data_IF_434165613166
#
_entry.id   IF_434165613166
#
_cell.length_a   1.000
_cell.length_b   1.000
_cell.length_c   1.000
_cell.angle_alpha   90.00
_cell.angle_beta   90.00
_cell.angle_gamma   90.00
#
_symmetry.space_group_name_H-M   'P 1'
#
loop_
_entity.id
_entity.type
_entity.pdbx_description
1 polymer ?
#
# COMPACT_ATOMS: atom_id res chain seq x y z
N UNK A 1 -22.69 25.52 -8.89
CA UNK A 1 -22.60 24.62 -9.89
C UNK A 1 -21.38 23.67 -9.86
N UNK A 2 -21.00 22.57 -9.28
CA UNK A 2 -20.49 21.54 -8.88
C UNK A 2 -20.62 20.74 -9.64
N UNK A 3 -19.11 20.57 -10.57
CA UNK A 3 -19.05 19.59 -11.47
C UNK A 3 -19.31 18.23 -10.94
N UNK A 4 -20.48 17.56 -10.98
CA UNK A 4 -20.00 15.87 -11.11
C UNK A 4 -19.51 15.03 -12.22
N UNK A 5 -18.36 14.79 -10.96
CA UNK A 5 -17.27 13.98 -11.60
C UNK A 5 -18.03 12.64 -11.74
N UNK A 6 -18.42 12.86 -13.02
CA UNK A 6 -18.93 11.24 -13.37
C UNK A 6 -18.04 10.14 -13.38
N UNK A 7 -17.91 9.21 -12.06
CA UNK A 7 -17.15 8.18 -11.90
C UNK A 7 -17.50 7.21 -12.52
N UNK A 8 -18.58 7.17 -13.67
CA UNK A 8 -18.79 5.85 -14.86
C UNK A 8 -18.19 6.60 -15.72
N UNK A 9 -17.52 7.68 -16.00
CA UNK A 9 -16.75 7.83 -17.62
C UNK A 9 -15.38 7.29 -17.50
N UNK A 10 -14.59 6.63 -16.48
CA UNK A 10 -13.75 5.94 -16.16
C UNK A 10 -14.21 4.67 -16.19
N UNK A 11 -14.88 4.22 -15.82
CA UNK A 11 -15.34 2.77 -15.86
C UNK A 11 -15.09 2.28 -17.58
N UNK A 12 -15.34 3.15 -18.29
CA UNK A 12 -15.90 3.29 -19.82
C UNK A 12 -15.09 2.11 -21.33
N UNK A 13 -13.80 2.56 -20.48
CA UNK A 13 -12.40 2.61 -21.20
C UNK A 13 -11.55 1.09 -21.22
N UNK A 14 -11.95 0.04 -20.14
CA UNK A 14 -11.53 -1.07 -19.62
C UNK A 14 -11.56 -2.06 -20.33
N UNK A 15 -11.10 -2.42 -21.24
CA UNK A 15 -11.34 -3.98 -21.87
C UNK A 15 -10.26 -5.04 -21.29
N UNK A 16 -10.93 -5.48 -19.88
CA UNK A 16 -10.31 -6.44 -19.07
C UNK A 16 -11.34 -7.65 -18.93
N UNK A 17 -11.02 -8.35 -20.04
CA UNK A 17 -11.96 -9.86 -20.25
C UNK A 17 -10.42 -10.56 -20.32
N UNK A 18 -10.99 -12.09 -20.42
CA UNK A 18 -10.16 -13.39 -20.25
C UNK A 18 -10.27 -13.78 -22.23
N UNK A 19 -11.26 -13.07 -22.64
CA UNK A 19 -11.33 -13.30 -23.85
C UNK A 19 -10.74 -12.13 -24.51
N UNK A 20 -10.84 -10.74 -24.29
CA UNK A 20 -9.65 -9.69 -24.57
C UNK A 20 -8.49 -10.32 -24.72
N UNK A 21 -7.66 -10.65 -23.32
CA UNK A 21 -6.86 -11.50 -23.20
C UNK A 21 -6.01 -12.16 -24.20
N UNK A 22 -7.00 -13.38 -24.39
CA UNK A 22 -6.60 -14.29 -25.51
C UNK A 22 -6.68 -13.92 -26.66
N UNK A 23 -7.58 -12.82 -27.02
CA UNK A 23 -7.54 -11.81 -28.46
C UNK A 23 -6.50 -11.17 -28.65
N UNK A 24 -5.34 -10.75 -27.56
CA UNK A 24 -4.62 -9.69 -27.35
C UNK A 24 -4.64 -8.28 -28.21
N UNK A 25 -5.64 -7.59 -28.02
CA UNK A 25 -6.23 -6.46 -28.46
C UNK A 25 -5.07 -5.27 -28.53
N UNK A 26 -5.41 -4.26 -29.40
CA UNK A 26 -4.27 -2.80 -29.16
C UNK A 26 -4.98 -2.30 -27.75
N UNK A 27 -6.50 -2.71 -27.72
CA UNK A 27 -6.89 -2.03 -26.95
C UNK A 27 -7.38 -2.82 -25.19
N UNK A 28 -6.92 -3.61 -25.36
CA UNK A 28 -6.48 -4.86 -24.02
C UNK A 28 -5.41 -4.37 -23.27
N UNK A 29 -4.10 -4.64 -24.23
CA UNK A 29 -2.89 -3.70 -24.03
C UNK A 29 -2.84 -2.55 -23.67
N UNK A 30 -3.36 -1.41 -24.13
CA UNK A 30 -3.46 -0.01 -23.73
C UNK A 30 -4.34 0.21 -22.22
N UNK A 31 -4.91 -1.13 -21.81
CA UNK A 31 -5.73 -0.81 -20.48
C UNK A 31 -5.31 -1.66 -19.52
N UNK A 32 -4.37 -2.64 -19.69
CA UNK A 32 -3.25 -3.43 -19.29
C UNK A 32 -2.14 -2.62 -18.68
N UNK A 33 -1.84 -1.51 -19.63
CA UNK A 33 -0.25 -0.78 -19.19
C UNK A 33 -1.23 0.53 -18.22
N UNK A 34 -2.45 0.89 -18.85
CA UNK A 34 -3.24 1.88 -17.83
C UNK A 34 -2.66 1.57 -16.20
N UNK A 35 -3.33 0.08 -15.98
CA UNK A 35 -3.65 -0.38 -14.66
C UNK A 35 -2.32 -0.23 -13.77
N UNK A 36 -1.43 -0.93 -15.00
CA UNK A 36 -0.03 -1.12 -14.24
C UNK A 36 0.57 0.05 -13.70
N UNK A 37 0.26 1.56 -14.37
CA UNK A 37 0.74 2.63 -13.82
C UNK A 37 -0.38 3.04 -12.25
N UNK A 38 -1.40 2.58 -12.29
CA UNK A 38 -2.45 3.06 -11.17
C UNK A 38 -1.33 1.66 -10.01
N UNK A 39 -1.55 1.10 -10.52
CA UNK A 39 -1.15 0.06 -9.84
C UNK A 39 0.17 0.42 -9.20
N UNK A 40 1.35 0.49 -9.81
CA UNK A 40 2.46 1.26 -9.71
C UNK A 40 2.51 2.78 -8.45
N UNK A 41 1.22 3.42 -8.80
CA UNK A 41 0.96 4.90 -7.93
C UNK A 41 0.13 3.90 -6.81
N UNK A 42 -0.22 3.30 -6.57
CA UNK A 42 -0.76 2.93 -5.49
C UNK A 42 0.28 2.25 -4.15
N UNK A 43 0.78 1.20 -4.69
CA UNK A 43 2.17 0.91 -3.97
C UNK A 43 2.94 2.00 -3.35
N UNK A 44 3.10 2.51 -4.23
CA UNK A 44 3.85 4.04 -4.01
C UNK A 44 3.31 5.01 -2.52
N UNK A 45 1.66 4.72 -2.58
CA UNK A 45 1.18 5.37 -1.83
C UNK A 45 0.97 5.09 -0.31
N UNK A 46 0.61 3.18 -0.74
CA UNK A 46 0.92 2.49 0.35
C UNK A 46 2.12 2.46 1.56
N UNK A 47 3.10 2.57 0.61
CA UNK A 47 4.24 2.69 1.37
C UNK A 47 4.66 3.96 2.13
N UNK A 48 3.94 5.29 1.78
CA UNK A 48 4.45 6.31 1.90
C UNK A 48 2.98 6.31 2.98
N UNK A 49 2.31 5.85 2.92
CA UNK A 49 1.40 5.40 4.19
C UNK A 49 1.67 5.02 5.46
N UNK A 50 2.72 3.64 5.30
CA UNK A 50 2.66 3.09 6.11
C UNK A 50 4.06 3.82 7.01
N UNK A 51 4.96 4.38 6.04
CA UNK A 51 6.04 5.34 6.77
C UNK A 51 5.94 6.65 7.46
N UNK A 52 4.73 7.45 7.06
CA UNK A 52 3.85 7.96 7.77
C UNK A 52 3.48 7.21 9.25
N UNK A 53 2.57 6.44 9.20
CA UNK A 53 2.02 5.88 10.68
C UNK A 53 3.54 5.28 11.65
N UNK A 54 4.87 4.93 10.81
CA UNK A 54 5.53 4.39 11.45
C UNK A 54 6.17 5.79 11.75
N UNK A 55 6.15 6.95 11.75
CA UNK A 55 6.51 8.40 12.18
C UNK A 55 5.93 8.85 13.31
N UNK A 56 4.58 7.95 13.98
CA UNK A 56 3.89 8.23 14.92
C UNK A 56 4.41 7.69 16.16
N UNK A 57 5.18 6.49 16.14
CA UNK A 57 5.80 5.55 16.91
C UNK A 57 6.51 5.97 17.81
N UNK A 58 7.47 7.57 17.82
CA UNK A 58 8.47 8.61 18.43
C UNK A 58 7.92 8.94 19.87
N UNK A 59 6.38 8.62 19.91
CA UNK A 59 5.69 8.97 21.24
C UNK A 59 5.84 7.63 22.29
N UNK A 60 6.68 6.88 22.14
CA UNK A 60 6.91 5.14 23.12
C UNK A 60 7.65 6.39 24.24
N UNK A 61 8.38 7.12 23.98
CA UNK A 61 9.46 7.85 25.42
C UNK A 61 8.70 8.67 26.46
N UNK A 62 7.09 9.28 26.43
CA UNK A 62 6.59 10.33 26.58
C UNK A 62 6.07 9.34 28.44
N UNK A 63 5.79 7.85 28.06
CA UNK A 63 5.31 7.24 29.48
C UNK A 63 6.64 7.29 30.62
N UNK A 64 7.43 6.59 30.21
CA UNK A 64 8.54 6.60 31.09
C UNK A 64 9.33 8.15 31.21
N UNK A 65 9.09 9.31 30.82
CA UNK A 65 9.29 10.91 31.21
C UNK A 65 8.32 11.09 32.17
N UNK A 66 6.78 10.88 31.70
CA UNK A 66 5.77 11.19 32.62
C UNK A 66 5.68 10.51 34.29
N UNK A 67 6.00 9.44 33.84
CA UNK A 67 6.14 8.39 35.24
C UNK A 67 7.41 9.35 36.14
N UNK A 68 8.66 9.74 35.75
CA UNK A 68 9.43 10.17 36.44
C UNK A 68 8.83 11.48 36.60
N UNK A 69 8.48 12.44 35.84
CA UNK A 69 8.11 13.78 36.48
C UNK A 69 6.92 13.62 37.64
N UNK A 70 6.00 12.97 37.36
CA UNK A 70 5.03 12.92 37.96
C UNK A 70 5.52 12.59 39.22
N UNK A 71 6.13 11.42 39.25
CA UNK A 71 7.36 11.21 40.85
C UNK A 71 7.53 12.61 41.40
N UNK A 72 8.32 12.87 40.57
CA UNK A 72 9.55 13.83 41.17
C UNK A 72 8.76 15.19 41.59
N UNK A 73 7.54 15.46 41.25
CA UNK A 73 7.26 16.59 41.46
C UNK A 73 5.72 16.74 42.26
N UNK A 74 5.24 15.35 42.24
CA UNK A 74 3.78 14.80 43.04
C UNK A 74 4.45 14.54 44.90
N UNK A 75 5.73 13.50 44.73
CA UNK A 75 6.22 13.15 45.76
C UNK A 75 7.40 15.01 46.26
N UNK A 76 7.57 15.64 45.63
CA UNK A 76 8.09 16.81 46.12
C UNK A 76 7.19 17.60 46.90
N UNK A 77 6.27 17.58 46.47
CA UNK A 77 5.47 18.22 47.16
C UNK A 77 5.50 20.17 46.44
N UNK A 78 5.93 20.18 45.64
CA UNK A 78 6.56 22.08 45.04
C UNK A 78 5.09 22.01 43.62
N UNK A 79 4.20 22.81 43.99
CA UNK A 79 4.22 23.20 42.94
C UNK A 79 4.52 23.64 41.43
N UNK A 80 4.58 23.67 40.45
CA UNK A 80 5.27 24.10 39.37
C UNK A 80 6.02 25.60 39.19
N UNK A 81 5.07 26.45 40.01
CA UNK A 81 5.30 28.22 40.40
C UNK A 81 4.77 28.09 41.54
N UNK A 82 5.83 28.80 42.29
CA UNK A 82 5.81 29.37 43.95
C UNK A 82 4.70 29.29 44.25
N UNK A 83 3.40 29.63 43.90
CA UNK A 83 2.11 29.77 43.80
C UNK A 83 1.82 29.41 45.58
N UNK A 84 2.57 28.33 45.89
CA UNK A 84 1.82 27.96 47.62
C UNK A 84 2.41 28.13 49.35
N UNK A 85 3.38 29.64 48.63
CA UNK A 85 3.80 29.68 50.46
C UNK A 85 3.87 31.26 50.47
N UNK A 86 3.78 32.37 49.76
CA UNK A 86 3.75 33.28 50.12
C UNK A 86 2.17 34.32 49.86
N UNK A 87 1.15 33.87 49.60
CA UNK A 87 0.20 34.88 48.87
C UNK A 87 -0.77 34.26 50.35
N UNK A 88 -1.47 35.18 50.95
CA UNK A 88 -2.15 34.53 51.95
C UNK A 88 -3.85 34.82 51.60
N UNK A 89 -4.20 34.75 50.21
CA UNK A 89 -5.30 35.25 50.21
C UNK A 89 -5.86 34.06 49.08
N UNK A 90 -5.89 33.06 49.43
CA UNK A 90 -6.36 31.62 49.24
C UNK A 90 -7.53 31.17 49.51
N UNK A 91 -8.34 30.82 49.57
CA UNK A 91 -9.44 30.61 50.46
C UNK A 91 -9.39 29.04 50.75
N UNK A 92 -8.73 28.26 49.78
CA UNK A 92 -7.86 26.95 50.30
C UNK A 92 -6.50 26.42 49.68
N UNK A 93 -5.31 26.43 50.76
CA UNK A 93 -4.58 26.26 50.68
C UNK A 93 -4.06 25.01 49.65
N UNK A 94 -5.26 23.67 49.71
CA UNK A 94 -5.03 22.59 49.09
C UNK A 94 -5.92 22.51 47.54
N UNK A 95 -6.09 23.55 47.02
CA UNK A 95 -6.91 23.70 45.80
C UNK A 95 -5.83 23.38 44.90
N UNK A 96 -4.33 24.11 44.61
CA UNK A 96 -3.29 24.12 43.55
C UNK A 96 -2.54 22.59 43.71
N UNK A 97 -2.71 21.83 44.74
CA UNK A 97 -2.52 20.26 44.58
C UNK A 97 -2.99 19.16 43.68
N UNK A 98 -4.34 19.89 44.44
CA UNK A 98 -5.65 18.93 43.96
C UNK A 98 -5.94 19.17 42.62
N UNK A 99 -5.65 20.31 41.66
CA UNK A 99 -5.33 20.82 40.58
C UNK A 99 -4.75 19.97 39.73
N UNK A 100 -3.37 19.91 40.88
CA UNK A 100 -1.98 19.27 39.69
C UNK A 100 -2.53 17.40 40.09
N UNK A 101 -3.01 17.43 40.38
CA UNK A 101 -3.70 15.92 40.60
C UNK A 101 -4.06 15.56 39.87
N UNK A 102 -5.52 16.15 39.41
CA UNK A 102 -6.13 16.06 38.34
C UNK A 102 -5.62 15.85 37.05
N UNK A 103 -4.84 17.27 36.87
CA UNK A 103 -4.14 17.76 35.57
C UNK A 103 -2.63 16.16 35.36
N UNK A 104 -2.47 15.94 36.02
CA UNK A 104 -1.75 14.74 36.25
C UNK A 104 -2.22 13.26 36.14
N UNK A 105 -3.45 13.18 36.31
CA UNK A 105 -4.75 12.09 35.77
C UNK A 105 -5.07 12.17 34.70
N UNK A 106 -5.43 13.21 34.12
CA UNK A 106 -5.76 13.84 32.86
C UNK A 106 -4.71 13.24 32.10
N UNK A 107 -3.67 14.13 31.87
CA UNK A 107 -2.59 13.95 31.34
C UNK A 107 -2.10 12.40 30.70
N UNK A 108 -2.48 11.89 32.10
CA UNK A 108 -1.98 10.05 32.27
C UNK A 108 -3.08 9.16 31.30
N UNK A 109 -4.18 9.56 31.28
CA UNK A 109 -5.29 8.81 30.55
C UNK A 109 -5.19 9.28 29.00
N UNK A 110 -5.46 10.61 29.12
CA UNK A 110 -4.87 10.78 27.63
C UNK A 110 -3.68 10.35 26.31
N UNK A 111 -2.85 9.99 27.48
CA UNK A 111 -1.54 9.53 27.17
C UNK A 111 -1.66 7.80 27.19
N UNK A 112 -2.15 6.82 28.11
CA UNK A 112 -2.78 5.87 27.36
C UNK A 112 -3.71 5.89 26.39
N UNK A 113 -4.50 6.07 26.16
CA UNK A 113 -5.82 6.32 25.15
C UNK A 113 -4.65 6.60 23.76
N UNK A 114 -3.70 7.74 23.23
CA UNK A 114 -2.72 7.46 22.91
C UNK A 114 -2.24 6.44 22.27
N UNK A 115 -1.34 5.85 23.51
CA UNK A 115 -0.69 4.56 23.31
C UNK A 115 -1.58 3.77 22.69
N UNK A 116 -2.63 3.36 23.37
CA UNK A 116 -3.08 2.44 22.84
C UNK A 116 -3.74 2.33 21.41
N UNK A 117 -4.09 3.59 20.58
CA UNK A 117 -4.17 3.96 19.68
C UNK A 117 -2.96 3.68 18.67
N UNK A 118 -1.92 4.09 19.09
CA UNK A 118 -0.80 4.17 18.35
C UNK A 118 -0.57 2.21 17.68
N UNK A 119 -0.81 1.39 19.38
CA UNK A 119 -0.95 -0.09 19.17
C UNK A 119 -1.77 -0.88 18.08
N UNK A 120 -3.02 -0.34 18.03
CA UNK A 120 -4.10 -0.50 17.15
C UNK A 120 -3.79 0.05 15.77
N UNK A 121 -3.15 0.94 15.97
CA UNK A 121 -2.77 1.24 14.32
C UNK A 121 -1.88 0.64 13.96
N UNK A 122 -0.45 0.37 14.83
CA UNK A 122 0.29 -0.82 14.00
C UNK A 122 0.19 -2.36 14.03
N UNK A 123 -1.27 -2.53 14.83
CA UNK A 123 -1.50 -4.11 14.86
C UNK A 123 -2.85 -4.52 13.17
N UNK A 124 -3.39 -3.42 13.70
CA UNK A 124 -4.65 -3.77 12.50
C UNK A 124 -4.01 -2.73 11.30
N UNK A 125 -3.20 -1.83 11.08
CA UNK A 125 -3.51 -1.58 9.73
C UNK A 125 -2.06 -1.12 9.22
N UNK A 126 -0.55 -1.08 10.02
CA UNK A 126 0.61 -1.33 9.63
C UNK A 126 0.80 -2.61 9.38
N UNK A 127 0.37 -3.51 10.04
CA UNK A 127 0.99 -4.91 9.85
C UNK A 127 0.80 -5.50 8.47
N UNK A 128 -1.23 -5.32 8.04
CA UNK A 128 -2.19 -5.72 6.95
C UNK A 128 -1.70 -5.10 5.67
N UNK A 129 -0.87 -3.20 5.85
CA UNK A 129 -0.64 -3.01 4.52
C UNK A 129 1.26 -3.23 4.44
N UNK A 130 1.80 -3.66 5.27
CA UNK A 130 2.78 -3.99 5.04
C UNK A 130 3.40 -5.51 4.20
N UNK A 131 2.16 -6.63 4.96
CA UNK A 131 2.01 -7.74 4.22
C UNK A 131 1.09 -7.97 2.60
N UNK A 132 0.40 -6.68 2.61
CA UNK A 132 0.00 -6.41 0.99
C UNK A 132 1.02 -6.20 -0.07
N UNK A 133 1.92 -5.03 0.56
CA UNK A 133 2.96 -4.88 -0.40
C UNK A 133 4.49 -5.58 -0.40
N UNK A 134 4.31 -6.52 0.48
CA UNK A 134 5.10 -7.78 0.20
C UNK A 134 4.82 -8.78 -0.21
N UNK A 135 3.80 -8.90 -0.17
CA UNK A 135 3.22 -10.62 -0.67
C UNK A 135 2.56 -10.25 -1.67
N UNK A 136 1.41 -9.56 -1.90
CA UNK A 136 0.57 -9.03 -2.82
C UNK A 136 0.99 -8.26 -4.03
N UNK A 137 1.60 -7.31 -3.89
CA UNK A 137 2.19 -6.57 -5.40
C UNK A 137 3.14 -6.85 -5.71
N UNK A 138 4.35 -7.98 -4.67
CA UNK A 138 5.03 -8.74 -5.41
C UNK A 138 4.61 -9.62 -6.11
N UNK A 139 3.69 -10.86 -5.85
CA UNK A 139 3.49 -11.67 -6.48
C UNK A 139 2.75 -11.29 -8.00
N UNK A 140 1.89 -9.96 -7.77
CA UNK A 140 1.44 -9.04 -9.12
C UNK A 140 2.62 -8.35 -9.93
N UNK A 141 3.95 -7.88 -9.48
CA UNK A 141 4.77 -7.85 -10.35
C UNK A 141 5.69 -8.94 -10.75
N UNK A 142 5.79 -9.61 -10.32
CA UNK A 142 6.23 -11.74 -10.85
C UNK A 142 5.76 -12.06 -12.11
N UNK A 143 3.90 -12.08 -12.03
CA UNK A 143 3.16 -12.32 -12.92
C UNK A 143 3.24 -10.95 -14.13
N UNK A 144 3.42 -9.92 -13.84
CA UNK A 144 3.87 -8.69 -15.38
C UNK A 144 4.92 -9.32 -16.33
N UNK A 145 5.66 -9.54 -14.91
CA UNK A 145 7.23 -9.89 -15.48
C UNK A 145 7.42 -11.37 -16.31
N UNK A 146 6.73 -12.48 -15.73
CA UNK A 146 6.32 -13.33 -17.15
C UNK A 146 5.69 -13.07 -18.07
N UNK A 147 4.85 -12.26 -18.04
CA UNK A 147 3.94 -11.93 -18.93
C UNK A 147 4.44 -11.51 -20.37
N UNK A 148 5.29 -9.70 -19.87
CA UNK A 148 6.25 -9.44 -20.67
C UNK A 148 7.17 -10.52 -21.45
N UNK A 149 8.00 -11.26 -20.71
CA UNK A 149 8.41 -12.18 -21.20
C UNK A 149 8.32 -13.18 -21.95
N UNK A 150 6.92 -13.80 -21.60
CA UNK A 150 6.20 -14.21 -22.40
C UNK A 150 5.86 -13.55 -23.40
N UNK A 151 5.56 -12.22 -24.15
CA UNK A 151 4.93 -11.75 -24.91
C UNK A 151 6.14 -11.59 -25.97
N UNK A 152 7.63 -11.05 -25.29
CA UNK A 152 8.66 -10.58 -26.03
C UNK A 152 9.03 -12.14 -26.54
N UNK A 153 9.06 -13.33 -26.11
CA UNK A 153 9.14 -14.67 -26.94
C UNK A 153 8.55 -14.48 -28.32
N UNK A 154 7.01 -14.17 -27.72
CA UNK A 154 6.11 -14.17 -28.66
C UNK A 154 6.57 -13.45 -30.31
N UNK A 155 6.96 -12.37 -29.79
CA UNK A 155 7.23 -11.05 -30.65
C UNK A 155 8.27 -11.58 -31.49
N UNK A 156 9.18 -12.05 -30.83
CA UNK A 156 10.58 -12.45 -31.75
C UNK A 156 10.33 -13.66 -32.47
N UNK A 157 9.83 -14.51 -31.68
CA UNK A 157 9.15 -15.92 -32.57
C UNK A 157 7.91 -15.05 -34.22
N UNK A 158 7.27 -14.76 -34.31
CA UNK A 158 6.35 -14.24 -34.56
C UNK A 158 6.95 -13.34 -35.87
N UNK A 159 8.11 -12.18 -35.38
CA UNK A 159 9.07 -11.83 -36.16
C UNK A 159 10.12 -12.48 -37.16
N UNK A 160 10.39 -13.94 -36.45
CA UNK A 160 11.12 -14.40 -37.20
C UNK A 160 10.08 -15.54 -38.16
N UNK A 161 9.39 -15.87 -37.81
CA UNK A 161 8.27 -16.76 -38.85
C UNK A 161 7.67 -16.33 -39.93
N UNK A 162 7.93 -14.24 -39.94
CA UNK A 162 6.86 -13.65 -41.01
C UNK A 162 7.90 -13.22 -41.66
N UNK A 163 9.25 -13.01 -41.17
CA UNK A 163 10.70 -13.08 -42.46
C UNK A 163 11.24 -14.50 -42.89
N UNK A 164 10.25 -15.71 -42.56
CA UNK A 164 11.01 -16.76 -42.89
C UNK A 164 10.48 -16.80 -44.15
N UNK A 165 11.02 -17.19 -45.65
CA UNK A 165 11.49 -17.45 -47.25
C UNK A 165 10.26 -18.25 -47.41
N UNK A 166 9.57 -18.14 -48.26
CA UNK A 166 8.07 -19.89 -48.99
C UNK A 166 8.93 -20.36 -49.40
N UNK A 167 10.28 -20.36 -50.21
CA UNK A 167 10.41 -21.34 -50.73
C UNK A 167 11.32 -22.53 -49.93
N UNK A 168 11.53 -22.21 -48.86
CA UNK A 168 12.06 -23.57 -47.41
C UNK A 168 11.11 -24.59 -47.98
N UNK A 169 12.04 -25.58 -47.68
CA UNK A 169 11.02 -26.70 -47.55
C UNK A 169 9.86 -27.04 -46.83
N UNK A 170 8.81 -27.84 -46.99
CA UNK A 170 7.70 -27.89 -46.65
C UNK A 170 7.54 -28.16 -44.85
N UNK A 171 8.37 -28.81 -44.48
CA UNK A 171 9.19 -29.75 -43.42
C UNK A 171 9.71 -28.60 -42.17
N UNK A 172 10.21 -27.81 -43.09
CA UNK A 172 11.08 -26.88 -42.11
C UNK A 172 10.00 -25.51 -42.00
N UNK A 173 8.86 -24.94 -43.13
CA UNK A 173 8.21 -24.45 -42.45
C UNK A 173 7.05 -24.79 -41.38
N UNK A 174 6.86 -26.48 -41.51
CA UNK A 174 5.80 -26.71 -40.63
C UNK A 174 6.80 -26.72 -39.07
N UNK A 175 7.67 -26.68 -39.14
CA UNK A 175 8.65 -26.57 -37.59
C UNK A 175 8.72 -25.15 -37.50
N UNK A 176 9.06 -25.00 -38.28
CA UNK A 176 9.26 -23.33 -37.90
C UNK A 176 7.36 -22.56 -37.44
N UNK A 177 5.70 -23.16 -37.84
CA UNK A 177 5.07 -22.67 -37.66
C UNK A 177 4.68 -23.61 -36.38
N UNK A 178 5.28 -24.55 -36.09
CA UNK A 178 5.09 -25.58 -34.66
C UNK A 178 5.35 -24.88 -33.52
N UNK A 179 6.81 -24.39 -33.61
CA UNK A 179 7.40 -23.98 -32.30
C UNK A 179 6.77 -22.59 -32.38
N UNK A 180 6.05 -21.09 -33.10
CA UNK A 180 5.57 -20.39 -33.09
C UNK A 180 4.24 -20.59 -32.28
N UNK A 181 3.42 -21.78 -32.37
CA UNK A 181 2.32 -21.89 -32.02
C UNK A 181 2.29 -22.81 -30.57
N UNK A 182 3.61 -23.33 -30.13
CA UNK A 182 3.80 -23.85 -28.99
C UNK A 182 4.29 -21.84 -28.37
N UNK A 183 4.99 -21.56 -28.12
CA UNK A 183 5.54 -19.87 -28.07
C UNK A 183 4.11 -19.44 -27.57
N UNK A 184 3.12 -19.34 -28.64
CA UNK A 184 1.69 -18.42 -28.23
C UNK A 184 1.27 -18.84 -27.13
N UNK A 185 0.97 -20.14 -27.50
CA UNK A 185 -0.05 -20.92 -26.08
C UNK A 185 0.47 -20.40 -24.84
N UNK A 186 2.21 -20.81 -24.66
CA UNK A 186 2.78 -20.40 -23.68
C UNK A 186 2.36 -18.87 -22.80
N UNK A 187 2.54 -17.93 -23.96
CA UNK A 187 1.91 -16.22 -23.90
C UNK A 187 0.60 -16.06 -23.45
N UNK A 188 -0.34 -16.87 -24.03
CA UNK A 188 -1.50 -16.83 -24.06
C UNK A 188 -1.88 -16.84 -22.44
N UNK A 189 -1.44 -18.44 -22.11
CA UNK A 189 -1.47 -18.86 -20.60
C UNK A 189 -0.91 -17.85 -19.64
N UNK A 190 0.31 -17.22 -19.74
CA UNK A 190 0.81 -16.05 -18.90
C UNK A 190 -0.10 -15.29 -18.88
N UNK A 191 -0.45 -14.73 -19.95
CA UNK A 191 -1.39 -13.06 -19.91
C UNK A 191 -2.48 -13.87 -19.42
N UNK A 192 -3.34 -14.88 -19.49
CA UNK A 192 -4.85 -15.01 -19.19
C UNK A 192 -4.46 -15.29 -17.03
N UNK A 193 -2.79 -15.71 -16.70
CA UNK A 193 -2.54 -15.68 -15.48
C UNK A 193 -2.48 -14.26 -14.74
N UNK A 194 -2.14 -13.22 -15.77
CA UNK A 194 -1.60 -12.19 -15.04
C UNK A 194 -2.91 -11.31 -15.23
N UNK A 195 -3.81 -11.39 -16.37
CA UNK A 195 -5.08 -11.17 -16.05
C UNK A 195 -6.05 -11.01 -14.66
N UNK A 196 -6.00 -12.64 -14.68
CA UNK A 196 -6.39 -13.31 -12.96
C UNK A 196 -5.82 -12.35 -12.20
N UNK A 197 -5.38 -12.18 -12.13
CA UNK A 197 -4.45 -11.69 -10.57
C UNK A 197 -4.62 -10.23 -10.62
N UNK A 198 -4.59 -9.69 -11.99
CA UNK A 198 -5.24 -7.84 -11.81
C UNK A 198 -6.79 -7.71 -11.53
N UNK A 199 -7.66 -8.63 -12.28
CA UNK A 199 -8.61 -9.04 -11.90
C UNK A 199 -9.22 -9.04 -10.45
N UNK A 200 -8.40 -9.90 -9.45
CA UNK A 200 -8.56 -10.11 -8.20
C UNK A 200 -7.64 -9.36 -7.54
N UNK A 201 -7.43 -8.11 -8.19
CA UNK A 201 -6.63 -7.25 -7.31
C UNK A 201 -7.44 -5.80 -7.41
N UNK A 202 -8.04 -5.44 -8.45
CA UNK A 202 -9.41 -4.92 -8.42
C UNK A 202 -10.64 -4.78 -7.38
#
# INVERSE_FOLDING_TARGET
MAGEVDVNAMDANVDLSLQAAVKDSPSFRASVAMLEDDIDTLERWVDQLCKAIRLTEPRRGFPRYFARWKRTRLLAGQPPLGIGSQQPNLADPDMPMQALHIFADSLQATHAFNAKLVSDLEGNLLQPLTNLLRDDFRELKEARRANEKGQDKYESGLARYAASHKAKEASALREDAFQLYEVRKAYVRTSLDYTVKILKFR
#
